data_IF_339473168273
#
_entry.id   IF_339473168273
#
_cell.length_a   1.000
_cell.length_b   1.000
_cell.length_c   1.000
_cell.angle_alpha   90.00
_cell.angle_beta   90.00
_cell.angle_gamma   90.00
#
_symmetry.space_group_name_H-M   'P 1'
#
loop_
_entity.id
_entity.type
_entity.pdbx_description
1 polymer ?
#
# COMPACT_ATOMS: atom_id res chain seq x y z
N UNK A 1 -26.97 -51.49 -31.73
CA UNK A 1 -26.55 -50.29 -32.14
C UNK A 1 -26.37 -49.27 -30.75
N UNK A 2 -27.39 -49.16 -30.40
CA UNK A 2 -27.78 -48.25 -28.88
C UNK A 2 -26.93 -48.61 -27.50
N UNK A 3 -25.91 -49.25 -27.07
CA UNK A 3 -25.02 -49.61 -26.46
C UNK A 3 -23.92 -48.67 -26.27
N UNK A 4 -23.23 -48.82 -27.92
CA UNK A 4 -22.43 -48.26 -28.20
C UNK A 4 -22.62 -46.64 -28.07
N UNK A 5 -23.08 -45.93 -28.26
CA UNK A 5 -23.65 -44.55 -28.02
C UNK A 5 -23.86 -44.47 -26.50
N UNK A 6 -24.50 -45.50 -25.61
CA UNK A 6 -24.53 -45.15 -23.71
C UNK A 6 -23.29 -44.76 -23.28
N UNK A 7 -22.50 -46.14 -23.71
CA UNK A 7 -20.98 -46.07 -22.82
C UNK A 7 -19.67 -44.56 -23.62
N UNK A 8 -20.51 -44.24 -24.88
CA UNK A 8 -19.47 -43.33 -25.00
C UNK A 8 -20.05 -41.81 -24.86
N UNK A 9 -21.01 -41.78 -23.87
CA UNK A 9 -21.74 -40.51 -23.14
C UNK A 9 -21.45 -40.69 -22.33
N UNK A 10 -21.00 -41.84 -20.99
CA UNK A 10 -20.73 -42.18 -19.98
C UNK A 10 -19.49 -41.71 -19.82
N UNK A 11 -18.54 -42.26 -20.55
CA UNK A 11 -16.90 -42.43 -20.99
C UNK A 11 -17.11 -40.19 -20.97
N UNK A 12 -17.42 -39.24 -21.64
CA UNK A 12 -17.63 -38.06 -21.76
C UNK A 12 -17.99 -37.53 -20.60
N UNK A 13 -19.23 -37.99 -19.53
CA UNK A 13 -19.41 -37.44 -18.41
C UNK A 13 -18.17 -37.18 -17.61
N UNK A 14 -17.64 -38.87 -17.29
CA UNK A 14 -16.75 -38.98 -16.52
C UNK A 14 -15.21 -38.03 -16.36
N UNK A 15 -14.90 -37.87 -17.83
CA UNK A 15 -13.82 -37.06 -18.23
C UNK A 15 -14.18 -35.61 -17.95
N UNK A 16 -15.30 -35.21 -18.16
CA UNK A 16 -15.84 -33.46 -17.79
C UNK A 16 -16.33 -33.41 -16.23
N UNK A 17 -16.36 -34.16 -15.35
CA UNK A 17 -16.43 -34.46 -14.10
C UNK A 17 -14.89 -34.54 -13.20
N UNK A 18 -13.60 -35.06 -14.44
CA UNK A 18 -12.52 -35.09 -13.51
C UNK A 18 -11.86 -33.73 -14.26
N UNK A 19 -12.38 -33.26 -14.73
CA UNK A 19 -12.09 -32.21 -15.46
C UNK A 19 -11.89 -30.74 -14.35
N UNK A 20 -13.59 -30.59 -14.17
CA UNK A 20 -14.33 -29.78 -13.46
C UNK A 20 -13.94 -29.88 -11.74
N UNK A 21 -13.25 -31.54 -11.74
CA UNK A 21 -13.13 -31.19 -10.09
C UNK A 21 -11.62 -30.79 -10.04
N UNK A 22 -10.78 -31.26 -10.87
CA UNK A 22 -9.32 -30.85 -11.17
C UNK A 22 -9.41 -29.20 -11.14
N UNK A 23 -10.02 -28.39 -11.60
CA UNK A 23 -9.95 -27.20 -12.06
C UNK A 23 -10.69 -26.27 -10.47
N UNK A 24 -11.40 -26.54 -9.98
CA UNK A 24 -11.98 -26.23 -8.82
C UNK A 24 -10.90 -26.62 -7.76
N UNK A 25 -10.24 -27.80 -7.70
CA UNK A 25 -9.08 -28.19 -6.68
C UNK A 25 -7.65 -26.89 -6.85
N UNK A 26 -7.71 -26.73 -8.23
CA UNK A 26 -6.68 -25.81 -8.87
C UNK A 26 -6.89 -24.56 -8.34
N UNK A 27 -8.25 -23.86 -8.22
CA UNK A 27 -8.65 -22.77 -7.74
C UNK A 27 -8.74 -22.59 -6.53
N UNK A 28 -8.33 -23.78 -5.81
CA UNK A 28 -8.86 -24.08 -4.37
C UNK A 28 -10.09 -23.76 -3.39
N UNK A 29 -11.23 -23.51 -4.40
CA UNK A 29 -12.77 -23.78 -4.23
C UNK A 29 -13.23 -24.65 -3.57
N UNK A 30 -12.96 -25.92 -4.11
CA UNK A 30 -13.62 -26.95 -3.15
C UNK A 30 -14.90 -27.12 -3.10
N UNK A 31 -16.11 -27.46 -3.74
CA UNK A 31 -17.74 -27.04 -3.89
C UNK A 31 -18.13 -28.87 -3.51
N UNK A 32 -17.04 -29.64 -3.51
CA UNK A 32 -17.66 -31.03 -2.83
C UNK A 32 -18.63 -31.74 -3.71
N UNK A 33 -19.13 -30.87 -4.92
CA UNK A 33 -20.18 -31.89 -5.78
C UNK A 33 -19.37 -33.38 -6.67
N UNK A 34 -18.46 -33.17 -6.50
CA UNK A 34 -18.05 -34.25 -6.93
C UNK A 34 -16.65 -34.62 -5.94
N UNK A 35 -16.16 -35.51 -5.88
CA UNK A 35 -15.04 -36.22 -4.91
C UNK A 35 -14.18 -37.63 -5.50
N UNK A 36 -13.12 -37.54 -5.47
CA UNK A 36 -12.66 -38.36 -5.72
C UNK A 36 -12.49 -39.87 -4.99
N UNK A 37 -13.43 -41.00 -5.09
CA UNK A 37 -13.28 -42.10 -4.25
C UNK A 37 -12.31 -43.03 -4.22
N UNK A 38 -11.60 -42.88 -5.42
CA UNK A 38 -10.50 -43.55 -5.74
C UNK A 38 -8.97 -43.33 -5.05
N UNK A 39 -7.73 -44.12 -4.10
CA UNK A 39 -6.74 -43.81 -3.92
C UNK A 39 -5.78 -42.68 -4.76
N UNK A 40 -6.40 -43.22 -5.83
CA UNK A 40 -5.39 -41.99 -7.10
C UNK A 40 -5.95 -41.27 -7.63
N UNK A 41 -7.28 -40.90 -7.57
CA UNK A 41 -8.15 -39.73 -7.84
C UNK A 41 -7.10 -38.78 -6.38
N UNK A 42 -7.22 -39.20 -5.26
CA UNK A 42 -7.01 -38.83 -4.46
C UNK A 42 -5.75 -38.10 -4.41
N UNK A 43 -5.15 -38.73 -4.47
CA UNK A 43 -3.37 -38.83 -4.70
C UNK A 43 -3.26 -36.90 -5.91
N UNK A 44 -3.52 -36.97 -6.80
CA UNK A 44 -3.68 -36.28 -7.98
C UNK A 44 -4.58 -34.67 -7.67
N UNK A 45 -5.42 -34.88 -6.92
CA UNK A 45 -5.93 -34.11 -6.32
C UNK A 45 -5.29 -33.02 -5.48
N UNK A 46 -4.57 -33.65 -4.26
CA UNK A 46 -3.59 -33.24 -3.17
C UNK A 46 -2.22 -32.45 -4.14
N UNK A 47 -1.85 -33.26 -5.13
CA UNK A 47 -0.55 -32.66 -6.50
C UNK A 47 -1.51 -31.46 -7.20
N UNK A 48 -2.54 -31.34 -7.49
CA UNK A 48 -3.01 -30.09 -8.03
C UNK A 48 -2.92 -29.35 -7.32
N UNK A 49 -3.70 -29.32 -5.99
CA UNK A 49 -3.63 -28.63 -5.23
C UNK A 49 -2.68 -27.89 -4.44
N UNK A 50 -1.65 -28.42 -4.66
CA UNK A 50 -0.10 -27.66 -4.32
C UNK A 50 0.15 -26.73 -5.55
N UNK A 51 0.30 -27.50 -6.26
CA UNK A 51 0.44 -26.48 -7.95
C UNK A 51 -0.21 -25.47 -7.77
N UNK A 52 -1.59 -25.00 -7.88
CA UNK A 52 -2.53 -24.23 -7.57
C UNK A 52 -2.16 -23.48 -6.57
N UNK A 53 -1.83 -23.49 -5.28
CA UNK A 53 -1.44 -22.87 -4.43
C UNK A 53 0.43 -22.33 -4.81
N UNK A 54 1.20 -22.92 -5.65
CA UNK A 54 2.39 -22.57 -5.65
C UNK A 54 1.96 -21.39 -6.94
N UNK A 55 1.08 -21.78 -8.26
CA UNK A 55 1.11 -20.60 -8.87
C UNK A 55 0.26 -19.17 -8.26
N UNK A 56 -0.29 -19.57 -7.65
CA UNK A 56 -0.81 -18.32 -6.78
C UNK A 56 0.35 -17.30 -6.15
N UNK A 57 0.96 -17.70 -5.39
CA UNK A 57 2.30 -17.47 -4.76
C UNK A 57 3.14 -16.72 -6.01
N UNK A 58 3.37 -17.44 -7.01
CA UNK A 58 4.18 -17.24 -7.96
C UNK A 58 3.45 -15.68 -8.29
N UNK A 59 2.05 -15.80 -8.83
CA UNK A 59 1.61 -14.35 -9.28
C UNK A 59 1.37 -13.75 -8.32
N UNK A 60 1.11 -13.62 -7.27
CA UNK A 60 1.39 -12.59 -6.15
C UNK A 60 2.84 -12.09 -5.82
N UNK A 61 3.75 -12.73 -6.49
CA UNK A 61 5.40 -12.73 -6.18
C UNK A 61 5.40 -11.47 -7.57
N UNK A 62 5.04 -12.46 -8.42
CA UNK A 62 5.55 -11.44 -9.95
C UNK A 62 4.70 -10.18 -9.95
N UNK A 63 3.22 -9.93 -9.35
CA UNK A 63 2.50 -8.75 -9.13
C UNK A 63 2.90 -7.86 -8.20
N UNK A 64 3.64 -8.23 -7.22
CA UNK A 64 4.40 -7.39 -5.77
C UNK A 64 5.24 -6.72 -6.26
N UNK A 65 6.10 -7.93 -7.51
CA UNK A 65 7.56 -7.04 -7.72
C UNK A 65 7.12 -6.19 -9.21
N UNK A 66 6.30 -6.13 -10.04
CA UNK A 66 5.81 -5.29 -10.79
C UNK A 66 5.07 -4.31 -9.95
N UNK A 67 4.16 -4.47 -8.80
CA UNK A 67 3.82 -3.30 -8.17
C UNK A 67 4.86 -2.67 -7.41
N UNK A 68 5.87 -3.27 -7.05
CA UNK A 68 7.44 -2.24 -6.63
C UNK A 68 8.12 -1.75 -7.93
N UNK A 69 7.62 -1.89 -8.56
CA UNK A 69 8.39 -1.44 -9.91
C UNK A 69 7.40 -0.03 -10.78
N UNK A 70 6.38 0.70 -10.14
CA UNK A 70 5.85 1.93 -10.95
C UNK A 70 6.92 2.75 -10.33
N UNK A 71 7.93 2.58 -9.80
CA UNK A 71 9.30 3.54 -9.64
C UNK A 71 9.22 5.19 -10.26
N UNK A 72 8.35 5.15 -11.22
CA UNK A 72 8.48 6.19 -12.23
C UNK A 72 7.04 6.87 -11.16
N UNK A 73 6.20 6.37 -10.97
CA UNK A 73 5.14 6.71 -10.27
C UNK A 73 5.54 7.30 -8.97
N UNK A 74 6.10 6.46 -8.11
CA UNK A 74 6.76 6.73 -6.67
C UNK A 74 7.37 8.23 -6.94
N UNK A 75 8.65 8.59 -7.80
CA UNK A 75 8.61 9.50 -8.01
C UNK A 75 7.96 11.01 -8.65
N UNK A 76 6.98 10.98 -9.17
CA UNK A 76 6.12 12.20 -10.20
C UNK A 76 5.40 11.75 -8.48
N UNK A 77 4.97 11.14 -7.76
CA UNK A 77 4.60 10.89 -6.41
C UNK A 77 4.78 11.77 -5.50
N UNK A 78 6.14 11.78 -5.15
CA UNK A 78 6.76 12.22 -4.63
C UNK A 78 7.08 13.75 -4.72
N UNK A 79 7.53 13.73 -6.11
CA UNK A 79 7.75 15.43 -6.83
C UNK A 79 6.05 16.52 -6.12
N UNK A 80 4.90 15.56 -6.54
CA UNK A 80 3.96 16.05 -6.11
C UNK A 80 3.39 16.36 -5.20
N UNK A 81 3.85 15.13 -3.88
CA UNK A 81 3.76 15.37 -2.58
C UNK A 81 4.77 16.45 -1.98
N UNK A 82 5.84 16.76 -2.58
CA UNK A 82 7.01 17.98 -1.76
C UNK A 82 6.55 19.50 -2.01
N UNK A 83 5.87 18.97 -3.76
CA UNK A 83 5.33 20.58 -4.07
C UNK A 83 3.81 20.88 -3.41
N UNK A 84 3.22 20.30 -3.27
CA UNK A 84 1.71 20.27 -2.54
C UNK A 84 2.40 20.41 -0.88
N UNK A 85 3.31 19.80 -0.39
CA UNK A 85 3.88 20.46 1.33
C UNK A 85 4.24 21.62 1.19
N UNK A 86 5.58 21.71 0.30
CA UNK A 86 6.01 23.47 0.09
C UNK A 86 4.61 24.46 0.33
N UNK A 87 3.88 24.06 -1.03
CA UNK A 87 2.93 25.10 -1.15
C UNK A 87 2.18 25.12 0.13
N UNK A 88 1.80 24.29 0.80
CA UNK A 88 0.74 24.26 2.32
C UNK A 88 1.68 25.07 3.30
N UNK A 89 2.92 24.72 3.63
CA UNK A 89 3.61 25.44 4.22
C UNK A 89 3.74 27.15 3.94
N UNK A 90 3.93 27.75 3.08
CA UNK A 90 3.77 29.04 2.63
C UNK A 90 2.93 29.88 2.88
N UNK A 91 1.74 28.98 2.84
CA UNK A 91 0.08 29.20 2.59
C UNK A 91 -0.22 29.12 4.29
N UNK A 92 0.23 28.38 4.97
CA UNK A 92 -0.26 28.28 6.26
C UNK A 92 0.87 29.04 6.92
N UNK A 93 1.66 29.50 6.98
CA UNK A 93 2.83 30.78 7.90
C UNK A 93 2.72 32.16 6.43
N UNK A 94 1.63 32.75 5.55
CA UNK A 94 0.80 33.73 5.17
C UNK A 94 -0.51 33.62 5.95
N UNK A 95 -1.09 33.14 6.53
CA UNK A 95 -2.16 32.96 7.32
C UNK A 95 -2.01 33.20 8.55
N UNK A 96 -0.63 32.58 9.12
CA UNK A 96 -0.31 32.86 10.66
C UNK A 96 -0.02 34.43 10.50
N UNK A 97 0.73 35.17 10.12
CA UNK A 97 0.99 36.60 9.79
C UNK A 97 -0.12 37.42 9.46
N UNK A 98 -0.91 37.24 8.73
CA UNK A 98 -2.36 37.78 8.60
C UNK A 98 -3.19 38.03 9.61
N UNK A 99 -3.48 36.78 9.92
CA UNK A 99 -4.24 37.09 11.61
C UNK A 99 -3.65 37.56 12.79
N UNK A 100 -1.84 37.51 12.99
CA UNK A 100 -1.59 38.22 13.99
C UNK A 100 -1.47 39.51 13.47
N UNK A 101 -0.95 40.07 12.39
CA UNK A 101 -1.59 41.67 12.31
C UNK A 101 -2.71 42.04 12.23
N UNK A 102 -3.92 41.28 11.85
CA UNK A 102 -4.99 41.82 11.94
C UNK A 102 -5.99 41.70 13.58
N UNK A 103 -5.18 40.78 14.51
CA UNK A 103 -4.95 40.97 15.74
C UNK A 103 -4.50 42.44 16.49
N UNK A 104 -3.60 42.39 16.12
CA UNK A 104 -2.70 43.44 16.64
C UNK A 104 -3.54 44.99 16.23
N UNK A 105 -4.08 45.03 14.85
CA UNK A 105 -5.08 46.35 14.38
C UNK A 105 -6.11 46.29 15.30
N UNK A 106 -6.42 45.13 15.70
CA UNK A 106 -8.09 45.34 16.10
C UNK A 106 -7.96 45.60 17.89
N UNK A 107 -6.69 44.97 18.51
CA UNK A 107 -6.55 45.34 19.68
C UNK A 107 -5.65 46.90 20.09
N UNK A 108 -5.13 47.18 18.79
CA UNK A 108 -3.52 48.65 19.81
C UNK A 108 -4.09 49.46 18.51
N UNK A 109 -4.86 49.40 17.57
CA UNK A 109 -4.84 50.41 16.70
C UNK A 109 -6.24 50.77 16.31
N UNK A 110 -7.62 50.26 16.57
CA UNK A 110 -8.81 50.60 16.52
C UNK A 110 -9.25 51.53 18.27
N UNK A 111 -9.71 52.49 17.50
CA UNK A 111 -10.66 53.24 18.57
C UNK A 111 -11.62 53.04 19.15
N UNK A 112 -11.85 51.67 18.47
CA UNK A 112 -13.19 51.16 19.71
C UNK A 112 -12.30 49.33 19.75
N UNK A 113 -12.55 48.51 21.16
CA UNK A 113 -12.59 47.54 21.17
C UNK A 113 -12.94 46.28 21.07
N UNK A 114 -13.24 45.76 19.87
CA UNK A 114 -14.01 44.77 19.36
C UNK A 114 -13.99 43.34 19.80
N UNK A 115 -14.58 42.85 20.91
CA UNK A 115 -13.90 42.15 21.82
C UNK A 115 -14.50 40.94 20.88
N UNK A 116 -15.17 40.76 20.14
CA UNK A 116 -15.91 39.46 19.29
C UNK A 116 -15.26 39.33 18.27
N UNK A 117 -14.54 40.36 17.60
CA UNK A 117 -13.47 40.27 16.49
C UNK A 117 -12.60 39.71 16.64
N UNK A 118 -11.55 40.06 17.68
CA UNK A 118 -10.60 39.69 18.80
C UNK A 118 -10.57 37.98 19.34
N UNK A 119 -11.55 37.80 19.48
CA UNK A 119 -11.27 36.24 19.85
C UNK A 119 -11.43 35.41 18.24
N UNK A 120 -12.08 36.03 16.67
CA UNK A 120 -12.26 35.28 16.10
C UNK A 120 -10.86 35.08 15.34
N UNK A 121 -10.58 36.44 15.38
CA UNK A 121 -8.92 35.96 14.58
C UNK A 121 -8.59 34.93 15.99
N UNK A 122 -7.81 35.38 17.14
CA UNK A 122 -7.30 34.30 17.86
C UNK A 122 -7.63 33.23 17.82
N UNK A 123 -8.66 32.82 17.21
CA UNK A 123 -9.19 31.20 16.70
C UNK A 123 -8.73 30.92 15.30
N UNK A 124 -8.74 31.81 14.94
CA UNK A 124 -7.76 31.36 13.16
C UNK A 124 -6.42 31.10 13.54
N UNK A 125 -5.78 32.03 13.97
CA UNK A 125 -4.44 32.43 14.61
C UNK A 125 -4.10 31.03 15.02
N UNK A 126 -4.67 30.06 15.81
CA UNK A 126 -4.41 28.77 16.67
C UNK A 126 -4.76 27.95 15.78
N UNK A 127 -5.86 27.88 14.77
CA UNK A 127 -5.75 26.55 13.60
C UNK A 127 -4.54 27.30 12.97
N UNK A 128 -4.39 28.58 12.01
CA UNK A 128 -3.14 28.19 11.28
C UNK A 128 -1.82 27.91 11.49
N UNK A 129 -1.66 28.25 13.05
CA UNK A 129 -0.31 27.62 13.85
C UNK A 129 -0.47 26.09 13.78
N UNK A 130 -1.73 25.69 14.40
CA UNK A 130 -1.71 24.10 14.49
C UNK A 130 -1.83 23.24 13.10
N UNK A 131 -2.02 23.83 11.78
CA UNK A 131 -1.76 23.40 10.67
C UNK A 131 -0.12 23.46 10.08
N UNK A 132 0.22 24.73 10.48
CA UNK A 132 1.88 24.84 10.29
C UNK A 132 2.57 23.53 10.90
N UNK A 133 2.33 23.82 12.23
CA UNK A 133 2.90 22.49 13.09
C UNK A 133 2.53 21.09 12.45
N UNK A 134 1.39 20.99 12.14
CA UNK A 134 1.08 19.41 11.33
C UNK A 134 1.82 19.39 10.12
N UNK A 135 1.70 19.99 9.32
CA UNK A 135 2.48 20.14 7.93
C UNK A 135 3.78 20.07 7.96
N UNK A 136 4.55 20.40 9.27
CA UNK A 136 6.05 20.85 9.11
C UNK A 136 6.43 19.06 10.29
N UNK A 137 5.63 18.48 11.02
CA UNK A 137 5.52 17.24 11.30
C UNK A 137 5.85 15.94 10.31
N UNK A 138 4.66 16.41 9.28
CA UNK A 138 4.23 15.56 8.24
C UNK A 138 5.63 15.61 7.30
N UNK A 139 6.35 16.84 7.11
CA UNK A 139 7.51 16.92 6.63
C UNK A 139 8.71 15.88 7.41
N UNK A 140 9.32 16.45 8.74
CA UNK A 140 10.04 15.80 9.55
C UNK A 140 9.89 13.96 9.33
N UNK A 141 8.71 13.40 9.06
CA UNK A 141 8.69 12.15 9.29
C UNK A 141 8.86 11.94 8.25
N UNK A 142 8.88 12.37 7.12
CA UNK A 142 9.10 12.13 5.68
C UNK A 142 10.69 12.10 5.41
N UNK A 143 11.44 12.87 6.44
CA UNK A 143 12.96 13.10 6.15
C UNK A 143 13.15 12.09 6.80
N UNK A 144 13.05 11.34 7.97
CA UNK A 144 13.41 10.81 8.84
C UNK A 144 12.88 9.45 8.35
N UNK A 145 11.97 8.89 7.45
CA UNK A 145 12.12 7.77 6.79
C UNK A 145 13.18 7.67 5.91
N UNK A 146 13.55 8.65 4.70
CA UNK A 146 14.56 8.87 4.15
C UNK A 146 15.96 9.15 5.18
N UNK A 147 16.46 9.21 6.11
CA UNK A 147 17.43 8.89 6.88
C UNK A 147 17.80 7.63 7.63
N UNK A 148 16.67 6.96 7.68
CA UNK A 148 16.20 5.18 8.23
C UNK A 148 16.95 4.56 7.23
N UNK A 149 16.43 5.00 6.07
CA UNK A 149 17.07 4.00 4.88
C UNK A 149 18.45 3.85 4.50
N UNK A 150 18.94 5.46 4.72
CA UNK A 150 20.42 5.65 4.07
C UNK A 150 21.08 4.89 5.88
N UNK A 151 20.87 5.13 6.63
CA UNK A 151 21.17 4.58 8.13
C UNK A 151 21.06 3.01 7.79
N UNK A 152 20.07 2.36 7.50
CA UNK A 152 20.27 1.38 7.12
C UNK A 152 21.34 0.62 6.29
N UNK A 153 21.37 0.99 5.14
CA UNK A 153 22.13 0.64 4.46
C UNK A 153 23.40 1.04 4.43
N UNK A 154 24.12 2.12 5.51
CA UNK A 154 25.24 2.48 5.79
C UNK A 154 25.97 1.03 6.78
N UNK A 155 24.83 0.68 7.78
CA UNK A 155 25.32 -0.36 8.72
C UNK A 155 25.11 -1.84 7.43
N UNK A 156 24.31 -2.13 6.91
CA UNK A 156 24.65 -3.26 5.64
C UNK A 156 25.92 -3.30 4.81
N UNK A 157 26.63 -2.20 4.44
CA UNK A 157 28.45 -1.87 3.47
C UNK A 157 29.12 -1.74 4.83
N UNK A 158 29.01 -1.34 5.98
CA UNK A 158 29.72 -1.56 7.41
C UNK A 158 30.00 -3.01 7.65
N UNK A 159 28.98 -3.98 7.35
CA UNK A 159 28.94 -5.17 8.09
C UNK A 159 29.48 -6.09 6.88
N UNK A 160 29.41 -5.53 5.30
CA UNK A 160 29.82 -6.35 4.38
C UNK A 160 31.54 -6.30 3.82
N UNK A 161 31.95 -4.75 4.59
CA UNK A 161 33.10 -4.84 4.91
C UNK A 161 33.99 -5.46 6.13
N UNK A 162 33.02 -5.17 7.07
CA UNK A 162 34.12 -6.57 8.27
C UNK A 162 33.81 -7.82 7.76
N UNK A 163 33.22 -8.30 6.80
CA UNK A 163 33.46 -9.75 6.50
C UNK A 163 34.02 -9.87 5.66
N UNK A 164 34.00 -8.62 4.74
CA UNK A 164 35.62 -9.18 3.96
C UNK A 164 36.88 -9.04 4.06
N UNK A 165 36.96 -7.95 5.16
CA UNK A 165 38.31 -7.71 6.00
C UNK A 165 39.09 -8.83 6.98
N UNK A 166 38.90 -9.88 7.06
CA UNK A 166 39.65 -11.01 7.95
C UNK A 166 40.02 -11.98 7.02
N UNK A 167 40.34 -11.54 5.77
CA UNK A 167 41.09 -12.44 4.26
C UNK A 167 42.44 -11.94 4.13
N UNK A 168 42.93 -10.23 4.66
CA UNK A 168 44.31 -10.38 4.64
C UNK A 168 44.93 -9.75 5.48
#
# INVERSE_FOLDING_TARGET
>A
MSEWHHNYRDLSSNYMEALWMVSVTFLSIGYGDVVPHTYCGRSICLLTGIMGAGCTVLVVAVVARKLELTRAEKHVHNFMMDSHITKRIKIAAANVLRETWLIYKHTKLSRERDHTRVRMHQRKLLLAIHQLRRVKMEKRTLADQGNTLVDLCKVREASDRTVLNPIL
#
